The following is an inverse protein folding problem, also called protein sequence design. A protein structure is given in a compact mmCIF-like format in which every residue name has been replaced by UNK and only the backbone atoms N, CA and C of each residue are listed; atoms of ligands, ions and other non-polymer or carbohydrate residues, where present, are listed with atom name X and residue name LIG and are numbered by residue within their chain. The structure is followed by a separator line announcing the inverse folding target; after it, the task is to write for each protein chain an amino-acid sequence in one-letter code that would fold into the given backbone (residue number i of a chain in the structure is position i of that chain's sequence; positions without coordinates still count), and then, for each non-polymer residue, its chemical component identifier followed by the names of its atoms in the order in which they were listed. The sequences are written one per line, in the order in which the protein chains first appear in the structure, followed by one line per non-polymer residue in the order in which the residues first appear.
data_IF_295328672715
#
_entry.id   IF_295328672715
#
_cell.length_a   1.000
_cell.length_b   1.000
_cell.length_c   1.000
_cell.angle_alpha   90.00
_cell.angle_beta   90.00
_cell.angle_gamma   90.00
#
_symmetry.space_group_name_H-M   'P 1'
#
loop_
_entity.id
_entity.type
_entity.pdbx_description
1 polymer ?
#
# COMPACT_ATOMS: atom_id res chain seq x y z
N UNK A 1 6.39 21.04 -4.28
CA UNK A 1 5.18 20.05 -3.83
C UNK A 1 6.28 18.87 -3.90
N UNK A 2 6.51 18.10 -2.61
CA UNK A 2 7.44 16.90 -2.57
C UNK A 2 6.36 16.42 -1.24
N UNK A 3 4.81 16.30 -1.28
CA UNK A 3 4.51 15.30 -0.68
C UNK A 3 4.94 14.13 -0.36
N UNK A 4 6.04 13.49 1.03
CA UNK A 4 6.16 12.27 1.15
C UNK A 4 5.44 11.37 0.84
N UNK A 5 4.92 10.81 -0.32
CA UNK A 5 3.58 9.55 -0.63
C UNK A 5 3.89 9.01 1.00
N UNK A 6 4.64 8.40 1.87
CA UNK A 6 4.86 8.38 3.38
C UNK A 6 3.73 8.58 4.45
N UNK A 7 3.65 9.84 4.23
CA UNK A 7 2.56 10.92 4.88
C UNK A 7 1.19 10.94 4.46
N UNK A 8 0.85 10.30 3.22
CA UNK A 8 -0.34 10.11 2.99
C UNK A 8 -0.05 8.51 3.67
N UNK A 9 -1.97 8.39 4.44
CA UNK A 9 -2.51 7.27 5.38
C UNK A 9 -2.47 6.27 4.84
N UNK A 10 -3.17 6.28 3.64
CA UNK A 10 -3.66 4.97 2.63
C UNK A 10 -2.42 4.42 2.03
N UNK A 11 -2.02 5.27 1.53
CA UNK A 11 -0.03 4.81 1.19
C UNK A 11 0.50 4.15 2.12
N UNK A 12 0.79 4.88 3.33
CA UNK A 12 1.22 4.14 4.75
C UNK A 12 1.14 2.85 4.68
N UNK A 13 -0.55 2.71 5.09
CA UNK A 13 -0.91 1.53 4.95
C UNK A 13 -1.33 0.55 3.93
N UNK A 14 -1.29 0.47 2.87
CA UNK A 14 -0.50 -0.70 1.91
C UNK A 14 0.56 -0.46 2.07
N UNK A 15 1.89 0.06 1.91
CA UNK A 15 3.13 -0.52 2.45
C UNK A 15 3.53 -1.00 3.21
N UNK A 16 2.42 -0.97 4.68
CA UNK A 16 2.59 -1.82 5.72
C UNK A 16 1.93 -3.18 5.16
N UNK A 17 0.97 -3.37 4.81
CA UNK A 17 0.41 -4.55 4.43
C UNK A 17 1.52 -5.02 3.48
N UNK A 18 2.11 -4.66 2.65
CA UNK A 18 2.84 -4.76 1.48
C UNK A 18 4.46 -6.06 2.18
N UNK A 19 4.63 -4.80 3.64
CA UNK A 19 6.25 -4.86 4.23
C UNK A 19 5.34 -6.76 5.21
N UNK A 20 3.96 -6.56 5.35
CA UNK A 20 3.74 -7.73 6.36
C UNK A 20 3.67 -9.14 5.27
N UNK A 21 2.63 -8.63 4.20
CA UNK A 21 2.64 -9.50 3.78
C UNK A 21 3.93 -10.72 2.65
N UNK A 22 4.53 -9.68 1.92
CA UNK A 22 5.93 -10.14 1.34
C UNK A 22 6.96 -9.86 2.12
N UNK A 23 7.63 -10.80 1.95
CA UNK A 23 8.90 -10.80 3.17
C UNK A 23 10.11 -10.01 2.23
N UNK A 24 10.88 -10.18 2.93
CA UNK A 24 12.03 -9.33 2.48
C UNK A 24 12.98 -9.48 1.38
N UNK A 25 12.76 -11.04 1.25
CA UNK A 25 13.68 -11.51 -0.53
C UNK A 25 12.45 -10.52 -1.66
N UNK A 26 10.96 -10.60 -1.57
CA UNK A 26 10.06 -10.35 -2.10
C UNK A 26 10.75 -8.84 -2.66
N UNK A 27 10.83 -7.67 -4.03
CA UNK A 27 11.31 -6.57 -4.17
C UNK A 27 10.41 -5.68 -3.70
N UNK A 28 9.16 -5.98 -4.07
CA UNK A 28 8.06 -4.88 -2.84
C UNK A 28 7.97 -5.02 -1.29
N UNK A 29 8.03 -5.92 -0.68
CA UNK A 29 8.48 -6.24 0.58
C UNK A 29 9.28 -5.73 1.38
N UNK A 30 10.83 -5.85 0.15
CA UNK A 30 11.71 -5.00 0.43
C UNK A 30 11.39 -3.56 0.51
N UNK A 31 10.88 -3.11 -0.49
CA UNK A 31 10.78 -1.29 -0.78
C UNK A 31 9.83 -1.26 0.68
N UNK A 32 9.07 -1.69 0.21
CA UNK A 32 8.31 -1.09 1.83
C UNK A 32 8.48 -0.93 3.25
N UNK A 33 9.25 -1.78 3.65
CA UNK A 33 10.19 -1.82 5.00
C UNK A 33 11.50 -0.48 4.52
N UNK A 34 11.88 -0.51 3.28
CA UNK A 34 12.76 0.38 3.60
C UNK A 34 11.97 1.72 3.17
N UNK A 35 11.24 2.20 3.27
CA UNK A 35 9.98 3.71 2.80
C UNK A 35 9.30 3.75 4.37
N UNK A 36 9.05 2.48 4.77
CA UNK A 36 8.10 2.54 6.48
C UNK A 36 9.27 2.38 7.58
N UNK A 37 10.46 2.00 7.34
CA UNK A 37 11.62 2.35 8.29
C UNK A 37 12.49 3.53 8.33
N UNK A 38 11.89 4.65 7.30
CA UNK A 38 12.51 6.05 7.19
C UNK A 38 13.79 5.81 6.69
N UNK A 39 14.65 4.63 5.52
CA UNK A 39 15.68 4.53 5.51
C UNK A 39 16.03 4.99 4.04
N UNK A 40 14.70 4.95 3.03
CA UNK A 40 14.51 6.12 2.04
C UNK A 40 13.44 6.15 2.04
N UNK A 41 13.20 7.51 1.26
CA UNK A 41 12.12 7.88 0.32
C UNK A 41 11.44 7.41 -0.39
N UNK A 42 10.14 6.83 -0.53
CA UNK A 42 9.59 6.36 -1.48
C UNK A 42 10.17 6.50 -3.34
N UNK A 43 10.67 7.45 -3.54
CA UNK A 43 11.31 7.89 -4.94
C UNK A 43 12.77 7.66 -5.05
N UNK A 44 13.49 7.33 -3.57
CA UNK A 44 14.79 7.02 -3.57
C UNK A 44 14.81 5.58 -3.81
N UNK A 45 14.12 4.77 -3.00
CA UNK A 45 13.51 3.39 -2.68
C UNK A 45 13.58 2.79 -4.22
N UNK A 46 12.53 3.55 -5.01
CA UNK A 46 11.86 3.28 -6.59
C UNK A 46 13.31 3.47 -7.34
N UNK A 47 13.97 4.10 -6.93
CA UNK A 47 15.45 4.16 -7.83
C UNK A 47 16.17 2.88 -7.94
N UNK A 48 16.40 2.06 -6.96
CA UNK A 48 17.05 0.57 -6.79
C UNK A 48 16.12 -0.11 -8.18
N UNK A 49 17.07 -0.70 -8.93
CA UNK A 49 17.12 -1.40 -9.63
C UNK A 49 15.95 -2.61 -10.01
N UNK A 50 16.52 -3.17 -8.43
CA UNK A 50 15.81 -3.81 -8.02
C UNK A 50 13.90 -4.13 -7.85
N UNK A 51 13.99 -2.83 -6.98
CA UNK A 51 12.72 -2.49 -6.39
C UNK A 51 11.78 -2.43 -7.43
N UNK A 52 12.54 -1.54 -8.40
CA UNK A 52 11.81 -0.78 -9.62
C UNK A 52 11.23 -2.04 -10.55
N UNK A 53 12.30 -2.79 -11.35
CA UNK A 53 11.53 -4.03 -11.57
C UNK A 53 10.55 -4.27 -11.23
N UNK A 54 10.61 -5.12 -9.71
CA UNK A 54 9.39 -5.91 -9.11
C UNK A 54 8.27 -5.05 -9.12
N UNK A 55 8.24 -3.81 -8.99
CA UNK A 55 7.01 -2.69 -9.26
C UNK A 55 6.62 -3.13 -10.72
N UNK A 56 7.22 -2.68 -11.58
CA UNK A 56 6.93 -3.13 -12.97
C UNK A 56 6.09 -4.57 -13.52
N UNK A 57 6.94 -5.07 -12.60
CA UNK A 57 6.37 -6.62 -13.11
C UNK A 57 4.83 -6.97 -12.08
N UNK A 58 4.79 -6.43 -10.74
CA UNK A 58 3.76 -6.55 -10.00
C UNK A 58 2.95 -5.56 -10.88
N UNK A 59 2.78 -4.58 -11.47
CA UNK A 59 2.10 -3.56 -11.92
C UNK A 59 1.52 -4.21 -13.01
N UNK A 60 2.48 -5.11 -14.58
CA UNK A 60 1.80 -5.70 -15.00
C UNK A 60 0.74 -6.62 -14.96
N UNK A 61 1.25 -7.70 -13.46
CA UNK A 61 0.58 -8.47 -13.51
C UNK A 61 -0.80 -8.22 -13.11
N UNK A 62 -0.78 -7.20 -12.46
CA UNK A 62 -2.01 -6.57 -11.95
C UNK A 62 -3.61 -5.84 -13.42
N UNK A 63 -2.28 -5.54 -13.81
CA UNK A 63 -3.00 -5.05 -15.25
C UNK A 63 -4.00 -6.17 -16.03
N UNK A 64 -2.72 -7.28 -16.06
CA UNK A 64 -3.42 -8.28 -16.89
C UNK A 64 -4.59 -9.19 -15.97
N UNK A 65 -4.34 -9.11 -14.93
CA UNK A 65 -5.48 -9.51 -13.90
C UNK A 65 -6.92 -8.97 -14.09
N UNK A 66 -7.00 -7.66 -14.65
CA UNK A 66 -7.74 -6.40 -14.68
C UNK A 66 -8.32 -6.50 -16.23
N UNK A 67 -7.49 -6.61 -16.92
CA UNK A 67 -8.10 -7.09 -18.27
C UNK A 67 -8.59 -8.24 -18.35
N UNK A 68 -8.43 -9.73 -17.05
CA UNK A 68 -8.86 -10.86 -17.43
C UNK A 68 -10.33 -10.84 -16.53
N UNK A 69 -10.29 -9.90 -15.73
CA UNK A 69 -11.60 -9.78 -15.05
C UNK A 69 -13.01 -9.74 -15.33
N UNK A 70 -13.74 -10.23 -15.36
CA UNK A 70 -15.17 -10.14 -15.48
C UNK A 70 -15.73 -8.78 -14.83
N UNK A 71 -16.95 -8.27 -15.58
CA UNK A 71 -17.76 -7.27 -14.50
C UNK A 71 -18.14 -7.53 -13.43
N UNK A 72 -18.47 -8.54 -12.82
CA UNK A 72 -19.13 -9.08 -11.78
C UNK A 72 -17.84 -9.26 -10.80
N UNK A 73 -16.32 -9.95 -11.57
CA UNK A 73 -15.30 -9.77 -10.42
C UNK A 73 -14.66 -8.51 -10.16
N UNK A 74 -14.61 -7.22 -11.18
CA UNK A 74 -14.71 -5.91 -11.12
C UNK A 74 -15.27 -5.38 -9.87
N UNK A 75 -16.57 -5.74 -9.44
CA UNK A 75 -17.96 -5.16 -8.59
C UNK A 75 -17.46 -6.13 -7.23
N UNK A 76 -16.93 -7.14 -6.89
CA UNK A 76 -16.52 -7.71 -5.78
C UNK A 76 -14.99 -6.82 -5.46
N UNK A 77 -14.28 -6.73 -6.30
CA UNK A 77 -13.07 -6.00 -5.82
C UNK A 77 -13.50 -4.32 -5.76
N UNK A 78 -13.92 -3.85 -6.27
CA UNK A 78 -14.83 -2.33 -5.57
C UNK A 78 -15.35 -2.81 -3.97
N UNK A 79 -16.17 -3.66 -4.49
CA UNK A 79 -16.94 -3.82 -2.85
C UNK A 79 -15.68 -3.71 -1.70
N UNK A 80 -14.64 -4.99 -2.20
CA UNK A 80 -13.73 -5.47 -1.16
C UNK A 80 -12.85 -3.81 -0.95
N UNK A 81 -12.96 -2.99 -1.51
CA UNK A 81 -11.95 -2.07 -1.63
C UNK A 81 -12.19 -1.12 -1.06
N UNK A 82 -14.12 -0.90 -1.10
CA UNK A 82 -15.11 -0.09 -0.42
C UNK A 82 -14.50 -0.29 0.93
N UNK A 83 -14.74 -1.20 1.59
CA UNK A 83 -14.56 -2.41 3.04
C UNK A 83 -13.45 -1.81 3.55
N UNK A 84 -12.05 -1.97 2.77
CA UNK A 84 -11.11 -1.43 3.23
C UNK A 84 -10.86 -0.03 3.60
N UNK A 85 -11.30 0.97 2.64
CA UNK A 85 -11.45 2.30 2.84
C UNK A 85 -12.11 2.37 4.18
N UNK A 86 -13.32 1.86 4.54
CA UNK A 86 -14.24 2.12 5.75
C UNK A 86 -14.04 1.63 6.99
N UNK A 87 -12.99 0.07 7.29
CA UNK A 87 -12.17 -0.54 8.35
C UNK A 87 -10.57 0.55 8.55
N UNK A 88 -10.44 1.25 7.38
CA UNK A 88 -8.87 2.21 7.66
C UNK A 88 -9.82 3.48 8.25
N UNK A 89 -11.03 3.72 8.10
CA UNK A 89 -11.31 5.00 8.47
C UNK A 89 -11.87 4.89 10.46
N UNK A 90 -12.10 3.08 10.23
CA UNK A 90 -12.51 3.02 11.77
C UNK A 90 -11.78 3.00 12.48
N UNK A 91 -10.27 2.81 12.37
CA UNK A 91 -8.87 2.96 13.23
C UNK A 91 -8.43 3.85 13.62
N UNK A 92 -8.92 4.94 12.90
CA UNK A 92 -8.48 6.46 12.89
C UNK A 92 -9.24 7.22 13.75
N UNK A 93 -10.81 6.54 14.36
CA UNK A 93 -11.37 7.08 15.47
C UNK A 93 -11.60 6.52 16.78
N UNK A 94 -10.38 5.64 17.24
CA UNK A 94 -10.73 5.09 18.58
C UNK A 94 -9.71 5.81 19.29
N UNK A 95 -8.58 7.22 18.82
CA UNK A 95 -8.09 7.59 19.75
C UNK A 95 -9.15 8.80 20.22
N UNK A 96 -9.65 8.93 20.66
CA UNK A 96 -10.86 10.14 21.33
C UNK A 96 -9.94 9.96 22.91
N UNK A 97 -9.23 10.07 23.48
CA UNK A 97 -9.05 9.81 25.04
C UNK A 97 -9.94 10.90 25.85
N UNK A 98 -10.70 10.36 26.42
CA UNK A 98 -11.91 10.60 27.22
C UNK A 98 -11.90 11.97 28.02
N UNK A 99 -12.86 12.80 28.13
CA UNK A 99 -12.77 14.07 28.47
C UNK A 99 -13.35 13.55 29.97
N UNK A 100 -12.37 14.23 30.99
CA UNK A 100 -13.28 14.63 32.20
C UNK A 100 -12.28 15.17 33.17
N UNK A 101 -12.52 16.70 33.49
CA UNK A 101 -11.77 17.46 34.41
C UNK A 101 -11.49 16.64 36.17
#
# INVERSE_FOLDING_TARGET
MNGDIAEDPLARSVLNHLAKTRGKDDPLGSLARTVISGEATLRTAADNSWHSQGLAEAAQAAQDEQNRMTPEQRADYESAARRLMNDTAADDTDDAPGRNP
#
